data_IF_301017503012
#
_entry.id   IF_301017503012
#
_cell.length_a   1.000
_cell.length_b   1.000
_cell.length_c   1.000
_cell.angle_alpha   90.00
_cell.angle_beta   90.00
_cell.angle_gamma   90.00
#
_symmetry.space_group_name_H-M   'P 1'
#
loop_
_entity.id
_entity.type
_entity.pdbx_description
1 polymer ?
#
# COMPACT_ATOMS: atom_id res chain seq x y z
N UNK A 1 40.23 14.61 -10.43
CA UNK A 1 39.30 14.61 -11.59
C UNK A 1 38.61 13.58 -10.97
N UNK A 2 37.32 13.79 -10.59
CA UNK A 2 36.39 13.23 -10.15
C UNK A 2 35.22 13.90 -10.84
N UNK A 3 34.33 13.54 -12.15
CA UNK A 3 33.16 13.43 -12.79
C UNK A 3 31.91 13.20 -12.51
N UNK A 4 31.57 13.75 -11.68
CA UNK A 4 30.38 13.64 -10.53
C UNK A 4 29.45 13.76 -12.30
N UNK A 5 28.34 12.81 -12.75
CA UNK A 5 27.22 13.05 -13.34
C UNK A 5 26.52 13.27 -12.81
N UNK A 6 25.65 14.85 -13.38
CA UNK A 6 24.39 15.31 -13.32
C UNK A 6 23.17 13.99 -13.15
N UNK A 7 22.52 14.02 -11.98
CA UNK A 7 21.20 13.24 -11.51
C UNK A 7 20.58 14.48 -11.14
N UNK A 8 19.79 14.57 -12.58
CA UNK A 8 18.27 15.94 -12.01
C UNK A 8 17.35 15.34 -11.17
N UNK A 9 17.44 15.97 -10.34
CA UNK A 9 16.91 16.09 -9.66
C UNK A 9 15.61 17.07 -9.47
N UNK A 10 15.00 16.69 -9.99
CA UNK A 10 13.54 17.88 -10.08
C UNK A 10 13.28 18.57 -8.92
N UNK A 11 13.85 19.41 -8.06
CA UNK A 11 13.52 19.76 -7.00
C UNK A 11 12.51 21.27 -7.73
N UNK A 12 11.20 20.37 -7.32
CA UNK A 12 9.73 20.40 -7.13
C UNK A 12 9.96 22.07 -6.55
N UNK A 13 10.17 22.88 -6.74
CA UNK A 13 10.40 24.28 -6.67
C UNK A 13 8.19 24.18 -6.03
N UNK A 14 8.59 24.15 -5.00
CA UNK A 14 7.35 24.47 -4.47
C UNK A 14 6.69 25.95 -4.37
N UNK A 15 5.70 26.02 -5.36
CA UNK A 15 5.21 27.54 -5.65
C UNK A 15 4.89 28.46 -4.40
N UNK A 16 5.79 29.39 -3.89
CA UNK A 16 5.70 30.08 -2.78
C UNK A 16 4.37 30.08 -2.46
N UNK A 17 2.97 30.59 -3.20
CA UNK A 17 1.70 30.65 -2.64
C UNK A 17 1.46 29.06 -1.87
N UNK A 18 1.41 28.17 -2.00
CA UNK A 18 1.29 26.90 -1.44
C UNK A 18 2.54 26.71 0.01
N UNK A 19 3.59 27.58 0.36
CA UNK A 19 4.27 27.80 1.42
C UNK A 19 3.25 28.73 2.63
N UNK A 20 2.83 29.81 1.86
CA UNK A 20 1.89 30.65 2.37
C UNK A 20 0.65 30.23 2.85
N UNK A 21 0.26 29.26 2.23
CA UNK A 21 -1.36 28.33 2.30
C UNK A 21 -0.58 27.27 3.45
N UNK A 22 0.30 26.98 3.46
CA UNK A 22 0.75 26.00 4.53
C UNK A 22 0.82 26.54 6.11
N UNK A 23 1.52 27.68 5.66
CA UNK A 23 1.95 28.52 6.78
C UNK A 23 0.80 29.21 7.85
N UNK A 24 -0.52 29.44 6.88
CA UNK A 24 -1.98 29.94 7.97
C UNK A 24 -2.85 29.11 8.36
N UNK A 25 -2.76 27.98 7.33
CA UNK A 25 -4.00 27.48 7.45
C UNK A 25 -3.57 25.37 7.76
N UNK A 26 -2.84 25.04 7.73
CA UNK A 26 -2.35 23.62 8.64
C UNK A 26 -1.37 23.50 9.10
N UNK A 27 -1.14 24.39 9.86
CA UNK A 27 -0.33 24.01 11.41
C UNK A 27 -1.21 23.16 12.37
N UNK A 28 -0.22 22.31 13.18
CA UNK A 28 -0.59 21.07 13.80
C UNK A 28 -1.95 21.69 14.84
N UNK A 29 -2.95 21.50 14.86
CA UNK A 29 -4.43 21.33 15.75
C UNK A 29 -4.13 22.21 17.46
N UNK A 30 -4.75 23.23 17.32
CA UNK A 30 -4.17 24.19 18.45
C UNK A 30 -4.18 25.43 18.24
N UNK A 31 -3.61 26.19 17.30
CA UNK A 31 -3.59 27.46 16.82
C UNK A 31 -3.40 28.21 15.92
N UNK A 32 -4.78 28.29 14.95
CA UNK A 32 -4.45 29.20 13.91
C UNK A 32 -4.80 30.15 14.74
N UNK A 33 -4.20 30.97 13.64
CA UNK A 33 -3.80 32.48 14.06
C UNK A 33 -5.28 33.15 13.55
N UNK A 34 -5.22 33.48 14.85
CA UNK A 34 -6.58 33.88 15.00
C UNK A 34 -6.93 35.53 14.43
N UNK A 35 -6.25 35.40 12.84
CA UNK A 35 -6.06 36.91 12.54
C UNK A 35 -8.20 37.26 12.10
N UNK A 36 -8.86 38.00 12.86
CA UNK A 36 -10.03 38.38 12.19
C UNK A 36 -10.35 38.93 11.34
N UNK A 37 -11.61 39.03 11.27
CA UNK A 37 -11.87 38.62 9.03
C UNK A 37 -12.04 40.43 8.68
N UNK A 38 -11.31 40.96 8.51
CA UNK A 38 -11.61 42.02 7.46
C UNK A 38 -11.74 41.57 6.30
N UNK A 39 -12.77 40.80 5.67
CA UNK A 39 -13.22 40.91 4.61
C UNK A 39 -13.07 41.37 3.56
N UNK A 40 -12.80 42.88 4.00
CA UNK A 40 -13.10 44.16 2.46
C UNK A 40 -11.90 44.53 2.43
N UNK A 41 -11.05 44.27 3.97
CA UNK A 41 -9.36 45.03 3.76
C UNK A 41 -8.31 44.53 3.27
N UNK A 42 -9.11 43.34 2.26
CA UNK A 42 -7.50 42.70 1.92
C UNK A 42 -7.22 42.64 0.64
N UNK A 43 -8.42 43.05 -0.46
CA UNK A 43 -8.73 43.40 -1.71
C UNK A 43 -8.43 44.89 -1.75
N UNK A 44 -8.53 45.52 -0.68
CA UNK A 44 -7.98 47.51 -0.85
C UNK A 44 -6.73 47.22 -0.90
N UNK A 45 -5.85 46.01 0.03
CA UNK A 45 -4.60 46.73 0.08
C UNK A 45 -3.51 45.48 -1.16
N UNK A 46 -4.37 45.10 -2.36
CA UNK A 46 -4.22 44.26 -3.81
C UNK A 46 -4.08 45.89 -4.33
N UNK A 47 -4.46 46.95 -4.10
CA UNK A 47 -4.52 48.43 -4.93
C UNK A 47 -3.82 49.39 -4.15
N UNK A 48 -3.99 49.74 -2.74
CA UNK A 48 -3.17 50.43 -2.31
C UNK A 48 -1.46 49.82 -1.72
N UNK A 49 -0.79 50.40 -2.35
CA UNK A 49 0.70 50.49 -2.10
C UNK A 49 0.89 50.19 -0.40
N UNK A 50 0.68 51.38 0.02
CA UNK A 50 0.88 52.26 1.18
C UNK A 50 0.62 50.81 2.17
N UNK A 51 -0.67 50.22 2.24
CA UNK A 51 -1.47 49.19 2.57
C UNK A 51 -1.07 47.96 2.92
N UNK A 52 -0.78 47.77 1.63
CA UNK A 52 0.56 46.26 1.13
C UNK A 52 1.65 46.36 1.92
N UNK A 53 2.73 47.52 1.57
CA UNK A 53 3.51 47.52 2.54
C UNK A 53 3.32 47.34 4.07
N UNK A 54 2.48 47.93 4.94
CA UNK A 54 2.32 47.61 6.17
C UNK A 54 2.15 46.51 6.50
N UNK A 55 0.90 45.65 5.85
CA UNK A 55 0.51 44.63 5.89
C UNK A 55 2.03 43.18 5.75
N UNK A 56 2.74 43.71 4.59
CA UNK A 56 3.87 42.77 4.78
C UNK A 56 4.80 43.11 5.54
N UNK A 57 5.38 44.27 6.35
CA UNK A 57 6.05 44.58 7.81
C UNK A 57 5.44 43.61 8.56
N UNK A 58 3.90 43.50 8.61
CA UNK A 58 2.82 43.02 9.92
C UNK A 58 2.90 41.34 9.53
N UNK A 59 2.51 40.96 8.90
CA UNK A 59 2.98 39.45 8.58
C UNK A 59 4.71 39.38 8.61
N UNK A 60 5.46 40.11 8.18
CA UNK A 60 7.37 39.26 8.88
C UNK A 60 7.22 39.28 10.57
N UNK A 61 6.69 40.71 10.76
CA UNK A 61 7.07 40.41 12.30
C UNK A 61 5.96 39.15 13.13
N UNK A 62 5.10 38.99 12.87
CA UNK A 62 4.44 37.95 13.32
C UNK A 62 5.22 36.31 12.61
N UNK A 63 5.45 36.44 11.84
CA UNK A 63 6.31 34.89 11.10
C UNK A 63 7.19 35.26 12.41
N UNK A 64 8.57 36.22 12.90
CA UNK A 64 9.09 36.70 13.25
C UNK A 64 8.74 35.64 14.97
N UNK A 65 7.84 36.51 15.19
CA UNK A 65 6.93 35.86 16.84
C UNK A 65 6.83 34.32 16.91
N UNK A 66 5.91 34.08 15.52
CA UNK A 66 5.95 32.35 15.76
C UNK A 66 7.34 31.55 15.61
N UNK A 67 7.95 32.31 15.27
CA UNK A 67 9.30 31.19 14.95
C UNK A 67 10.03 31.43 16.35
N UNK A 68 10.00 32.81 17.14
CA UNK A 68 10.74 32.46 18.21
C UNK A 68 9.99 31.77 19.39
N UNK A 69 9.10 31.12 19.16
CA UNK A 69 8.02 30.61 20.26
C UNK A 69 8.16 29.27 19.75
N UNK A 70 8.47 28.93 18.19
CA UNK A 70 8.26 27.24 17.76
C UNK A 70 9.37 26.14 18.47
N UNK A 71 8.96 25.37 19.18
CA UNK A 71 9.79 24.72 19.99
C UNK A 71 10.58 23.83 18.89
N UNK A 72 10.12 22.83 17.85
CA UNK A 72 10.38 22.32 16.80
C UNK A 72 11.15 23.15 15.45
N UNK A 73 12.50 22.20 15.84
CA UNK A 73 13.89 22.72 14.83
C UNK A 73 13.88 22.95 13.46
N UNK A 74 13.02 22.19 12.57
CA UNK A 74 12.58 21.53 11.72
C UNK A 74 11.22 22.75 10.88
N UNK A 75 10.55 23.39 12.05
CA UNK A 75 9.41 24.21 11.72
C UNK A 75 10.36 25.80 11.81
N UNK A 76 11.25 25.83 12.87
CA UNK A 76 12.00 27.03 13.13
C UNK A 76 12.71 26.91 11.94
N UNK A 77 13.55 26.07 11.37
CA UNK A 77 14.26 26.30 10.05
C UNK A 77 13.30 26.60 8.57
N UNK A 78 12.11 26.09 8.73
CA UNK A 78 11.08 26.35 7.72
C UNK A 78 10.64 27.88 7.49
N UNK A 79 10.62 27.92 8.78
CA UNK A 79 9.80 29.67 9.13
C UNK A 79 11.38 30.58 8.89
N UNK A 80 12.03 30.36 8.83
CA UNK A 80 13.58 31.31 8.89
C UNK A 80 14.00 31.01 6.88
N UNK A 81 13.70 30.16 6.28
CA UNK A 81 13.54 30.47 5.13
C UNK A 81 12.62 31.06 4.32
N UNK A 82 11.50 30.21 4.19
CA UNK A 82 9.94 31.47 4.29
C UNK A 82 10.38 32.86 4.29
N UNK A 83 10.58 33.01 5.53
CA UNK A 83 10.92 34.75 5.71
C UNK A 83 11.46 35.22 4.71
N UNK A 84 13.31 34.64 4.22
CA UNK A 84 13.74 35.26 3.78
C UNK A 84 13.25 35.13 2.11
N UNK A 85 12.22 34.43 1.36
CA UNK A 85 11.95 34.09 0.38
C UNK A 85 10.84 35.22 0.10
N UNK A 86 10.08 35.49 1.41
CA UNK A 86 9.03 36.69 1.03
C UNK A 86 9.94 37.85 0.95
N UNK A 87 10.83 38.40 2.28
CA UNK A 87 11.41 39.00 1.61
C UNK A 87 12.26 39.68 0.17
N UNK A 88 12.67 38.40 -0.14
CA UNK A 88 13.64 38.26 -1.48
C UNK A 88 12.72 38.52 -2.34
N UNK A 89 11.61 38.14 -2.79
CA UNK A 89 10.37 38.49 -3.59
C UNK A 89 9.53 39.07 -3.77
N UNK A 90 9.28 39.87 -2.15
CA UNK A 90 8.07 40.92 -2.35
C UNK A 90 8.68 42.20 -1.80
N UNK A 91 9.35 42.26 -0.83
CA UNK A 91 9.90 43.51 -0.54
C UNK A 91 9.98 44.70 -1.26
N UNK A 92 10.53 44.50 -2.00
CA UNK A 92 9.89 45.39 -3.37
C UNK A 92 9.06 45.98 -4.09
N UNK A 93 8.04 45.04 -3.87
CA UNK A 93 6.56 45.05 -4.47
C UNK A 93 5.33 44.43 -3.51
N UNK A 94 5.21 44.93 -2.12
CA UNK A 94 4.05 44.08 -1.48
C UNK A 94 2.88 44.25 -2.10
N UNK A 95 2.58 44.94 -2.92
CA UNK A 95 1.11 45.10 -3.53
C UNK A 95 0.80 43.31 -4.37
N UNK A 96 1.88 43.16 -4.83
CA UNK A 96 2.32 42.32 -5.95
C UNK A 96 1.82 40.84 -4.87
N UNK A 97 1.84 40.72 -3.41
CA UNK A 97 1.92 39.89 -2.63
C UNK A 97 0.34 39.69 -2.33
N UNK A 98 0.02 40.96 -1.80
CA UNK A 98 -1.07 40.90 -1.79
C UNK A 98 -1.91 40.70 -2.45
N UNK A 99 -1.91 40.75 -3.72
CA UNK A 99 -3.00 40.31 -5.06
C UNK A 99 -2.66 38.77 -5.26
N UNK A 100 -1.38 37.93 -5.07
CA UNK A 100 -1.41 36.62 -4.84
C UNK A 100 -2.55 35.83 -3.66
N UNK A 101 -2.12 36.49 -2.30
CA UNK A 101 -2.94 36.26 -1.16
C UNK A 101 -4.87 36.25 -1.28
N UNK A 102 -5.23 37.44 -1.94
CA UNK A 102 -6.11 37.19 -2.38
C UNK A 102 -6.78 36.44 -3.45
N UNK A 103 -6.19 35.92 -4.44
CA UNK A 103 -6.11 35.19 -5.34
C UNK A 103 -6.00 33.74 -4.36
N UNK A 104 -5.91 33.52 -4.22
CA UNK A 104 -5.11 32.37 -3.07
C UNK A 104 -6.56 31.62 -2.26
N UNK A 105 -7.47 32.73 -1.47
CA UNK A 105 -7.95 32.91 -0.79
C UNK A 105 -9.67 33.15 -1.37
N UNK A 106 -9.47 33.60 -2.72
CA UNK A 106 -10.95 33.80 -3.28
C UNK A 106 -11.07 31.83 -4.09
N UNK A 107 -9.62 31.99 -4.67
CA UNK A 107 -9.89 30.23 -5.32
C UNK A 107 -10.46 29.08 -3.66
N UNK A 108 -9.76 29.21 -2.99
CA UNK A 108 -10.17 28.42 -1.81
C UNK A 108 -11.23 28.38 -0.98
N UNK A 109 -12.52 29.59 -1.17
CA UNK A 109 -13.57 30.15 -1.47
C UNK A 109 -14.36 29.31 -1.94
N UNK A 110 -13.74 29.71 -3.20
CA UNK A 110 -14.25 28.71 -4.67
C UNK A 110 -14.65 26.84 -4.66
N UNK A 111 -13.01 26.20 -3.64
CA UNK A 111 -13.39 24.85 -3.58
C UNK A 111 -13.93 24.48 -2.65
N UNK A 112 -14.20 25.47 -1.23
CA UNK A 112 -14.93 25.46 -0.31
C UNK A 112 -16.45 25.12 -0.79
N UNK A 113 -17.06 26.40 -1.63
CA UNK A 113 -18.36 26.59 -2.37
C UNK A 113 -18.96 25.24 -3.07
N UNK A 114 -18.10 25.07 -4.07
CA UNK A 114 -17.68 24.06 -4.65
C UNK A 114 -17.81 22.87 -3.98
N UNK A 115 -17.67 22.37 -3.23
CA UNK A 115 -17.52 21.02 -2.21
C UNK A 115 -18.63 20.95 -1.58
N UNK A 116 -19.21 22.36 -1.21
CA UNK A 116 -20.37 22.19 -0.03
C UNK A 116 -21.39 22.10 -1.20
N UNK A 117 -21.79 22.44 -2.54
CA UNK A 117 -22.63 22.60 -3.55
C UNK A 117 -22.58 20.78 -4.14
N UNK A 118 -21.26 19.82 -3.86
CA UNK A 118 -21.39 18.62 -3.74
C UNK A 118 -22.29 17.69 -2.44
N UNK A 119 -22.25 18.54 -1.38
CA UNK A 119 -23.12 18.03 -0.30
C UNK A 119 -24.44 17.75 -0.12
N UNK A 120 -25.41 18.81 -1.23
CA UNK A 120 -27.03 18.24 -1.25
C UNK A 120 -26.97 17.07 -2.10
N UNK A 121 -26.29 16.32 -2.93
CA UNK A 121 -26.46 15.21 -3.35
C UNK A 121 -26.19 14.01 -2.65
N UNK A 122 -26.95 12.81 -3.31
CA UNK A 122 -26.92 11.31 -2.32
C UNK A 122 -26.05 10.62 -2.32
N UNK A 123 -24.17 11.55 -2.14
CA UNK A 123 -23.05 11.11 -2.27
C UNK A 123 -22.44 11.30 -0.86
N UNK A 124 -22.48 12.27 -0.12
CA UNK A 124 -22.57 12.17 1.01
C UNK A 124 -22.98 10.96 2.12
N UNK A 125 -24.00 10.83 1.89
CA UNK A 125 -24.39 9.73 2.18
C UNK A 125 -23.62 8.19 1.89
N UNK A 126 -22.82 8.08 1.11
CA UNK A 126 -21.71 7.15 0.51
C UNK A 126 -20.63 7.45 0.88
N UNK A 127 -19.89 8.50 1.52
CA UNK A 127 -18.84 8.74 2.02
C UNK A 127 -19.03 8.32 3.31
N UNK A 128 -19.65 8.80 4.25
CA UNK A 128 -20.21 8.50 5.57
C UNK A 128 -20.29 7.18 5.99
N UNK A 129 -21.05 6.41 4.54
CA UNK A 129 -21.42 4.83 4.76
C UNK A 129 -20.25 4.32 3.39
N UNK A 130 -19.70 4.37 3.35
CA UNK A 130 -18.72 3.86 2.27
C UNK A 130 -18.58 2.08 2.96
N UNK A 131 -19.04 1.66 1.99
CA UNK A 131 -18.70 -0.03 2.10
C UNK A 131 -17.65 -0.29 2.94
N UNK A 132 -16.68 -0.20 2.43
CA UNK A 132 -15.61 -0.85 2.86
C UNK A 132 -14.94 -0.28 4.47
N UNK A 133 -15.50 0.91 4.73
CA UNK A 133 -15.81 1.83 6.50
C UNK A 133 -16.54 1.03 7.07
N UNK A 134 -17.68 1.03 6.61
CA UNK A 134 -18.47 -0.27 7.37
C UNK A 134 -18.40 -1.50 7.89
N UNK A 135 -17.52 -2.34 6.58
CA UNK A 135 -16.85 -3.62 6.81
C UNK A 135 -16.00 -3.86 7.82
N UNK A 136 -15.07 -3.03 7.77
CA UNK A 136 -13.98 -2.65 8.74
C UNK A 136 -14.37 -2.77 9.98
N UNK A 137 -15.28 -1.50 10.47
CA UNK A 137 -16.61 -1.42 11.58
C UNK A 137 -16.70 -2.40 12.15
N UNK A 138 -17.54 -3.31 11.26
CA UNK A 138 -17.89 -4.97 11.55
C UNK A 138 -16.86 -5.91 11.56
N UNK A 139 -15.92 -5.58 11.69
CA UNK A 139 -14.69 -6.48 11.91
C UNK A 139 -14.30 -6.31 13.07
N UNK A 140 -13.96 -5.13 12.89
CA UNK A 140 -13.28 -4.86 14.29
C UNK A 140 -14.31 -4.95 15.23
N UNK A 141 -15.58 -5.24 15.61
CA UNK A 141 -16.74 -5.68 16.40
C UNK A 141 -16.45 -6.96 16.81
N UNK A 142 -16.56 -7.57 15.35
CA UNK A 142 -16.32 -9.17 15.49
C UNK A 142 -14.99 -9.55 15.82
N UNK A 143 -14.08 -9.06 15.81
CA UNK A 143 -12.61 -9.55 16.20
C UNK A 143 -12.34 -9.04 18.04
N UNK A 144 -13.33 -8.39 18.28
CA UNK A 144 -13.29 -7.75 19.80
C UNK A 144 -14.13 -8.72 20.65
N UNK A 145 -15.07 -8.94 19.84
CA UNK A 145 -16.29 -9.90 20.68
C UNK A 145 -15.20 -11.31 20.50
N UNK A 146 -14.94 -11.88 19.87
CA UNK A 146 -14.27 -12.88 19.99
C UNK A 146 -12.69 -12.94 20.91
N UNK A 147 -12.37 -11.67 21.26
CA UNK A 147 -11.53 -11.51 22.00
C UNK A 147 -11.78 -11.45 23.42
N UNK A 148 -13.27 -11.27 23.66
CA UNK A 148 -13.84 -10.97 24.90
C UNK A 148 -13.97 -12.45 25.15
N UNK A 149 -14.64 -13.35 24.33
CA UNK A 149 -15.26 -14.90 24.09
C UNK A 149 -14.06 -15.29 24.88
N UNK A 150 -12.72 -15.03 24.25
CA UNK A 150 -11.51 -16.30 24.39
C UNK A 150 -10.85 -15.95 26.27
N UNK A 151 -11.25 -14.55 26.36
CA UNK A 151 -10.74 -14.40 27.69
C UNK A 151 -11.45 -14.90 28.77
N UNK A 152 -13.00 -14.55 28.34
CA UNK A 152 -13.62 -15.46 29.45
C UNK A 152 -13.50 -17.11 29.42
N UNK A 153 -13.33 -17.50 28.05
CA UNK A 153 -13.35 -19.24 27.78
C UNK A 153 -12.11 -19.37 28.95
N UNK A 154 -10.81 -18.57 28.77
CA UNK A 154 -9.48 -18.55 29.41
C UNK A 154 -9.59 -18.93 30.90
N UNK A 155 -11.02 -18.25 31.34
CA UNK A 155 -11.12 -18.01 32.68
C UNK A 155 -12.08 -19.57 33.31
N UNK A 156 -12.62 -19.46 32.20
CA UNK A 156 -13.69 -20.68 32.66
C UNK A 156 -12.42 -22.22 32.61
N UNK A 157 -11.54 -22.23 31.95
CA UNK A 157 -10.70 -23.10 31.82
C UNK A 157 -9.98 -23.69 32.76
N UNK A 158 -9.37 -21.94 33.78
CA UNK A 158 -8.53 -22.01 34.73
C UNK A 158 -9.49 -22.72 35.35
N UNK A 159 -10.79 -21.96 35.75
CA UNK A 159 -11.85 -22.77 37.01
C UNK A 159 -11.92 -24.00 36.95
N UNK A 160 -12.38 -25.06 36.02
CA UNK A 160 -12.22 -26.29 35.58
C UNK A 160 -11.00 -26.98 36.01
N UNK A 161 -9.54 -26.62 35.67
CA UNK A 161 -8.61 -26.93 35.85
C UNK A 161 -8.82 -26.77 37.77
N UNK A 162 -8.58 -25.75 38.24
CA UNK A 162 -8.83 -26.07 39.83
C UNK A 162 -9.70 -26.98 40.49
N UNK A 163 -11.12 -27.34 39.82
CA UNK A 163 -11.57 -28.17 40.32
C UNK A 163 -11.47 -29.33 39.72
N UNK A 164 -10.96 -30.08 38.69
CA UNK A 164 -10.16 -30.96 38.44
C UNK A 164 -8.82 -31.30 39.41
N UNK A 165 -8.24 -30.59 39.86
CA UNK A 165 -7.08 -30.93 40.92
C UNK A 165 -7.78 -31.24 42.15
N UNK A 166 -8.71 -30.35 43.12
CA UNK A 166 -9.66 -30.59 44.23
C UNK A 166 -10.04 -32.07 44.11
N UNK A 167 -10.54 -32.29 42.72
CA UNK A 167 -11.06 -33.72 42.85
C UNK A 167 -10.22 -34.83 42.69
N UNK A 168 -9.32 -35.26 42.47
CA UNK A 168 -8.10 -35.78 41.78
C UNK A 168 -7.09 -35.47 43.56
N UNK A 169 -6.98 -34.75 43.98
CA UNK A 169 -6.33 -35.11 45.40
C UNK A 169 -7.54 -35.26 46.28
N UNK A 170 -9.13 -35.26 45.98
CA UNK A 170 -9.86 -36.13 47.03
C UNK A 170 -9.48 -37.62 46.50
N UNK A 171 -9.74 -37.62 45.06
CA UNK A 171 -9.90 -38.87 44.62
C UNK A 171 -8.82 -39.81 44.96
N UNK A 172 -7.38 -39.61 45.14
CA UNK A 172 -6.07 -40.35 45.10
C UNK A 172 -6.46 -40.13 46.82
N UNK A 173 -6.37 -39.64 47.33
CA UNK A 173 -6.84 -39.42 48.90
C UNK A 173 -7.86 -40.87 49.26
N UNK A 174 -8.79 -40.87 48.66
CA UNK A 174 -9.94 -41.91 48.84
C UNK A 174 -9.25 -43.33 47.99
N UNK A 175 -8.74 -43.55 47.45
CA UNK A 175 -8.04 -44.59 46.31
C UNK A 175 -6.59 -45.14 47.07
N UNK A 176 -6.06 -44.25 47.69
CA UNK A 176 -5.24 -44.73 48.94
C UNK A 176 -6.23 -45.44 50.45
N UNK A 177 -7.03 -45.92 50.43
CA UNK A 177 -7.98 -46.77 51.52
C UNK A 177 -8.56 -47.73 50.46
N UNK A 178 -8.81 -47.66 49.00
CA UNK A 178 -9.52 -48.73 48.81
C UNK A 178 -8.87 -49.02 47.23
N UNK A 179 -8.84 -50.76 46.87
CA UNK A 179 -7.96 -51.32 45.57
C UNK A 179 -9.42 -51.40 44.56
N UNK A 180 -9.21 -50.42 43.71
CA UNK A 180 -9.62 -50.91 41.98
C UNK A 180 -9.82 -49.96 41.55
N UNK A 181 -9.49 -49.21 40.08
CA UNK A 181 -10.25 -48.34 39.17
C UNK A 181 -11.06 -48.71 38.19
N UNK A 182 -12.07 -48.28 37.90
CA UNK A 182 -12.79 -48.28 36.46
C UNK A 182 -12.32 -46.73 35.48
N UNK A 183 -11.40 -47.38 34.84
CA UNK A 183 -10.57 -46.40 33.73
C UNK A 183 -11.13 -46.31 32.52
N UNK A 184 -12.24 -46.52 31.93
CA UNK A 184 -12.93 -46.63 30.46
C UNK A 184 -13.91 -45.53 30.11
N UNK A 185 -13.73 -44.44 31.34
CA UNK A 185 -14.84 -43.26 30.93
C UNK A 185 -14.18 -41.98 30.79
N UNK A 186 -12.99 -42.08 32.01
CA UNK A 186 -11.46 -40.83 31.75
C UNK A 186 -11.10 -40.63 30.33
N UNK A 187 -11.04 -42.27 29.56
CA UNK A 187 -10.22 -41.62 27.79
C UNK A 187 -11.36 -41.16 27.21
N UNK A 188 -12.52 -41.52 27.53
CA UNK A 188 -13.43 -40.83 26.45
C UNK A 188 -13.56 -39.31 26.41
N UNK A 189 -13.38 -38.93 27.40
CA UNK A 189 -13.27 -37.12 27.69
C UNK A 189 -11.77 -36.79 27.31
N UNK A 190 -10.83 -37.37 27.65
CA UNK A 190 -9.77 -36.97 27.49
C UNK A 190 -9.76 -37.17 25.94
N UNK A 191 -9.98 -37.86 24.92
CA UNK A 191 -10.33 -37.76 23.60
C UNK A 191 -10.71 -36.87 22.76
N UNK A 192 -12.20 -36.71 23.63
CA UNK A 192 -13.03 -35.67 23.11
C UNK A 192 -12.30 -33.86 23.49
N UNK A 193 -11.65 -34.12 24.60
CA UNK A 193 -10.55 -32.54 24.90
C UNK A 193 -9.52 -32.54 24.47
N UNK A 194 -9.16 -33.78 23.92
CA UNK A 194 -7.67 -33.54 22.55
C UNK A 194 -8.17 -33.57 21.28
N UNK A 195 -9.40 -34.17 20.98
CA UNK A 195 -9.95 -33.69 19.82
C UNK A 195 -10.52 -32.28 19.27
N UNK A 196 -11.29 -31.60 20.72
CA UNK A 196 -11.28 -30.11 20.55
C UNK A 196 -10.23 -29.48 20.39
N UNK A 197 -9.15 -29.98 21.44
CA UNK A 197 -7.60 -28.98 20.88
C UNK A 197 -6.90 -29.15 19.52
N UNK A 198 -7.18 -30.48 19.14
CA UNK A 198 -6.67 -30.56 17.36
C UNK A 198 -7.35 -29.56 16.63
N UNK A 199 -8.34 -29.92 17.03
CA UNK A 199 -9.40 -29.17 15.73
C UNK A 199 -9.24 -27.53 15.90
N UNK A 200 -8.95 -26.81 17.08
CA UNK A 200 -8.38 -25.58 17.38
C UNK A 200 -7.27 -24.54 16.54
N UNK A 201 -6.22 -25.95 17.29
CA UNK A 201 -4.69 -26.04 16.28
C UNK A 201 -4.92 -26.39 14.95
N UNK A 202 -5.27 -26.99 13.96
CA UNK A 202 -6.31 -27.14 12.74
C UNK A 202 -6.04 -25.81 12.18
N UNK A 203 -6.89 -25.37 12.82
CA UNK A 203 -8.01 -23.96 11.99
C UNK A 203 -6.66 -22.44 12.43
N UNK A 204 -5.90 -22.58 13.73
CA UNK A 204 -4.95 -21.85 14.22
C UNK A 204 -3.61 -21.74 13.10
N UNK A 205 -3.47 -23.29 12.29
CA UNK A 205 -2.48 -22.93 11.37
C UNK A 205 -3.09 -23.04 10.07
N UNK A 206 -4.37 -23.20 9.58
CA UNK A 206 -4.82 -22.87 8.52
C UNK A 206 -4.97 -21.19 7.95
N UNK A 207 -5.00 -21.10 9.40
CA UNK A 207 -5.21 -18.88 9.45
C UNK A 207 -3.96 -18.53 9.00
N UNK A 208 -2.99 -19.08 9.81
CA UNK A 208 -1.25 -18.93 9.49
C UNK A 208 -0.60 -18.80 8.47
N UNK A 209 -1.36 -19.96 7.44
CA UNK A 209 -0.92 -20.32 6.24
C UNK A 209 -1.16 -19.01 5.21
N UNK A 210 -2.98 -18.53 5.63
CA UNK A 210 -2.95 -17.76 4.38
C UNK A 210 -2.67 -16.33 5.04
N UNK A 211 -1.53 -16.39 5.67
CA UNK A 211 -0.85 -14.66 6.13
C UNK A 211 0.21 -14.40 5.50
N UNK A 212 1.24 -15.53 4.95
CA UNK A 212 2.11 -15.35 4.50
C UNK A 212 1.37 -14.51 3.03
N UNK A 213 2.06 -13.31 2.37
CA UNK A 213 1.91 -12.87 1.23
C UNK A 213 2.70 -11.78 0.72
N UNK A 214 2.48 -11.63 -0.72
CA UNK A 214 3.81 -10.61 -1.41
C UNK A 214 2.84 -9.15 -0.76
N UNK A 215 3.99 -8.45 -0.02
CA UNK A 215 3.83 -6.97 0.55
C UNK A 215 4.02 -6.15 -0.97
N UNK A 216 4.89 -6.39 -1.55
CA UNK A 216 5.51 -5.43 -2.68
C UNK A 216 6.05 -6.56 -3.69
N UNK A 217 5.17 -6.23 -4.93
CA UNK A 217 5.19 -7.24 -5.77
C UNK A 217 6.04 -6.66 -6.91
N UNK A 218 6.75 -7.52 -7.49
CA UNK A 218 8.05 -7.85 -8.20
C UNK A 218 8.22 -6.42 -8.85
N UNK A 219 9.38 -5.57 -9.30
CA UNK A 219 9.61 -4.48 -9.79
C UNK A 219 11.12 -4.14 -9.87
N UNK A 220 11.60 -3.60 -11.19
CA UNK A 220 12.59 -2.82 -11.30
C UNK A 220 13.07 -1.80 -10.64
N UNK A 221 13.72 -1.55 -10.38
CA UNK A 221 14.08 0.27 -9.53
C UNK A 221 14.25 1.09 -10.70
N UNK A 222 14.89 0.52 -11.97
CA UNK A 222 14.65 1.65 -13.45
C UNK A 222 13.84 1.98 -14.00
N UNK A 223 12.37 1.26 -13.57
CA UNK A 223 10.97 1.43 -14.02
C UNK A 223 10.40 1.16 -13.02
N UNK A 224 9.97 2.21 -12.04
CA UNK A 224 9.38 1.71 -11.06
C UNK A 224 7.85 2.13 -11.20
N UNK A 225 7.22 2.29 -12.41
CA UNK A 225 5.88 2.74 -12.68
C UNK A 225 5.61 1.09 -13.69
N UNK A 226 5.87 0.61 -13.88
CA UNK A 226 6.07 -1.06 -14.50
C UNK A 226 6.22 -2.18 -13.32
N UNK A 227 5.49 -2.32 -12.21
CA UNK A 227 5.76 -3.58 -11.60
C UNK A 227 5.36 -4.69 -12.81
N UNK A 228 5.64 -6.02 -12.15
CA UNK A 228 5.30 -7.48 -13.05
C UNK A 228 6.16 -7.85 -14.05
N UNK A 229 6.84 -6.55 -14.90
CA UNK A 229 7.70 -6.79 -15.82
C UNK A 229 8.85 -6.85 -15.42
N UNK A 230 9.79 -8.12 -15.47
CA UNK A 230 10.93 -8.02 -15.75
C UNK A 230 12.20 -8.45 -16.47
N UNK A 231 13.19 -7.54 -16.45
CA UNK A 231 14.09 -7.72 -17.72
C UNK A 231 14.92 -8.70 -17.69
N UNK A 232 15.68 -9.88 -18.09
CA UNK A 232 16.81 -10.68 -18.11
C UNK A 232 18.36 -9.97 -17.95
N UNK A 233 18.88 -10.12 -16.86
CA UNK A 233 20.34 -9.47 -16.38
C UNK A 233 19.80 -7.97 -15.62
N UNK A 234 19.07 -7.37 -16.16
CA UNK A 234 18.25 -6.46 -14.88
C UNK A 234 18.68 -6.75 -13.37
N UNK A 235 18.62 -6.04 -12.11
CA UNK A 235 17.93 -6.26 -10.87
C UNK A 235 16.51 -5.63 -10.65
N UNK A 236 15.89 -6.55 -9.92
CA UNK A 236 14.17 -6.40 -9.40
C UNK A 236 14.32 -6.02 -7.88
N UNK A 237 13.35 -6.02 -7.15
CA UNK A 237 12.95 -6.33 -6.09
C UNK A 237 11.68 -6.65 -5.37
N UNK A 238 11.52 -7.53 -4.59
CA UNK A 238 10.04 -8.02 -4.10
C UNK A 238 10.06 -7.86 -2.55
N UNK A 239 8.84 -7.37 -1.89
CA UNK A 239 8.58 -7.95 -0.25
C UNK A 239 7.95 -8.73 -0.06
N UNK A 240 7.86 -9.77 0.58
CA UNK A 240 7.45 -10.30 1.74
C UNK A 240 7.19 -10.33 2.96
N UNK A 241 5.85 -10.57 3.66
CA UNK A 241 5.30 -10.05 4.72
C UNK A 241 4.58 -11.26 4.99
N UNK A 242 4.85 -11.48 7.05
CA UNK A 242 3.92 -12.31 7.46
C UNK A 242 2.95 -11.15 8.12
N UNK A 243 1.72 -11.62 8.21
CA UNK A 243 0.92 -10.86 8.61
C UNK A 243 0.20 -11.04 10.45
N UNK A 244 0.77 -12.48 10.39
CA UNK A 244 1.09 -13.01 12.08
C UNK A 244 2.30 -12.62 12.41
N UNK A 245 1.93 -11.69 13.80
CA UNK A 245 3.17 -11.35 14.86
C UNK A 245 2.69 -12.75 15.77
N UNK A 246 4.21 -14.14 15.65
CA UNK A 246 4.30 -14.91 16.55
C UNK A 246 5.14 -14.55 17.36
N UNK A 247 4.95 -14.58 18.93
CA UNK A 247 5.62 -14.22 19.80
C UNK A 247 6.90 -15.15 20.19
N UNK A 248 6.68 -16.35 19.37
CA UNK A 248 7.54 -17.62 19.81
C UNK A 248 8.16 -18.05 18.90
N UNK A 249 8.04 -17.35 17.59
CA UNK A 249 9.07 -17.86 16.58
C UNK A 249 10.68 -17.20 16.50
N UNK A 250 11.39 -18.17 16.65
CA UNK A 250 12.38 -17.82 16.34
C UNK A 250 12.67 -16.51 14.66
N UNK A 251 13.06 -15.95 15.55
CA UNK A 251 13.93 -14.35 14.28
C UNK A 251 14.38 -14.79 13.21
N UNK A 252 14.97 -15.95 13.13
CA UNK A 252 15.59 -16.43 11.99
C UNK A 252 14.86 -17.39 10.85
N UNK A 253 13.48 -16.90 10.82
CA UNK A 253 12.55 -17.33 9.62
C UNK A 253 13.37 -17.03 8.42
N UNK A 254 14.27 -18.42 7.64
CA UNK A 254 14.59 -18.10 6.47
C UNK A 254 13.22 -18.35 5.30
N UNK A 255 13.07 -17.09 4.80
CA UNK A 255 12.51 -16.83 3.17
C UNK A 255 13.59 -17.15 1.82
N UNK A 256 13.02 -18.56 1.07
CA UNK A 256 14.05 -19.13 0.14
C UNK A 256 12.30 -18.61 -0.80
N UNK A 257 13.23 -17.91 -2.15
CA UNK A 257 12.96 -16.85 -3.42
C UNK A 257 12.94 -18.30 -4.41
N UNK A 258 12.17 -18.80 -5.53
CA UNK A 258 12.39 -19.74 -6.67
C UNK A 258 11.71 -18.81 -7.77
N UNK A 259 12.39 -19.04 -8.75
CA UNK A 259 11.85 -18.36 -10.03
C UNK A 259 11.12 -19.67 -10.85
N UNK A 260 10.00 -19.52 -11.16
CA UNK A 260 9.30 -20.74 -12.41
C UNK A 260 9.71 -21.84 -11.96
N UNK A 261 8.99 -23.08 -12.20
CA UNK A 261 9.58 -24.15 -11.49
C UNK A 261 9.89 -24.87 -13.40
N UNK A 262 9.42 -24.28 -14.12
CA UNK A 262 9.67 -24.52 -15.88
C UNK A 262 11.31 -24.00 -16.12
N UNK A 263 11.82 -25.04 -16.41
CA UNK A 263 13.61 -24.86 -16.51
C UNK A 263 14.30 -23.98 -17.32
N UNK A 264 13.81 -22.70 -17.70
CA UNK A 264 14.38 -21.69 -18.97
C UNK A 264 15.23 -20.85 -17.69
N UNK A 265 14.50 -20.26 -16.91
CA UNK A 265 14.87 -18.78 -16.12
C UNK A 265 15.45 -19.27 -14.80
N UNK A 266 16.41 -18.52 -13.98
CA UNK A 266 17.02 -18.87 -12.91
C UNK A 266 17.31 -17.84 -12.03
N UNK A 267 17.33 -17.64 -10.57
CA UNK A 267 17.26 -16.04 -10.37
C UNK A 267 18.98 -16.44 -9.89
N UNK A 268 19.96 -15.44 -10.05
CA UNK A 268 21.21 -15.55 -10.38
C UNK A 268 22.23 -15.33 -8.83
N UNK A 269 21.51 -14.74 -7.89
CA UNK A 269 21.90 -14.07 -6.82
C UNK A 269 21.46 -15.04 -5.57
N UNK A 270 21.88 -14.40 -4.62
CA UNK A 270 21.39 -15.28 -3.18
C UNK A 270 19.91 -15.10 -2.90
N UNK A 271 18.99 -16.47 -2.94
CA UNK A 271 17.64 -16.65 -3.36
C UNK A 271 17.10 -16.68 -1.38
N UNK A 272 18.30 -17.18 -0.18
CA UNK A 272 17.64 -17.16 0.68
C UNK A 272 17.87 -15.54 1.71
N UNK A 273 16.72 -15.54 2.41
CA UNK A 273 17.12 -14.01 3.09
C UNK A 273 16.29 -14.56 4.47
N UNK A 274 16.52 -14.06 5.70
CA UNK A 274 15.95 -14.52 7.05
C UNK A 274 15.30 -12.61 6.99
N UNK A 275 13.29 -12.92 7.30
CA UNK A 275 12.84 -12.26 7.29
C UNK A 275 13.25 -11.09 8.90
N UNK A 276 12.74 -9.94 8.82
CA UNK A 276 13.43 -9.04 10.24
C UNK A 276 12.05 -8.59 10.43
N UNK A 277 12.12 -8.06 11.56
CA UNK A 277 11.22 -7.11 12.36
C UNK A 277 11.49 -5.50 11.70
N UNK A 278 10.41 -4.62 10.97
CA UNK A 278 10.22 -3.02 10.64
C UNK A 278 10.16 -2.40 12.11
N UNK A 279 10.93 -1.26 12.52
CA UNK A 279 11.11 -0.51 13.51
C UNK A 279 9.53 0.71 13.28
N UNK A 280 9.74 1.09 11.79
CA UNK A 280 8.59 1.84 11.58
C UNK A 280 7.09 1.16 11.51
N UNK A 281 7.27 -0.15 11.36
CA UNK A 281 5.46 -0.83 10.85
C UNK A 281 4.78 -1.77 11.99
N UNK A 282 4.56 -1.49 13.20
CA UNK A 282 4.22 -2.40 14.29
C UNK A 282 4.58 -3.20 14.79
N UNK A 283 5.90 -3.51 14.10
CA UNK A 283 6.80 -4.77 14.45
C UNK A 283 6.11 -6.03 13.38
N UNK A 284 6.15 -5.70 11.85
CA UNK A 284 5.97 -6.53 11.28
C UNK A 284 7.39 -7.53 11.06
N UNK A 285 7.14 -8.63 10.85
CA UNK A 285 7.59 -9.69 10.33
C UNK A 285 7.54 -9.72 8.35
N UNK A 286 8.97 -9.05 8.32
CA UNK A 286 8.89 -9.37 6.69
C UNK A 286 10.35 -9.26 6.32
N UNK A 287 10.54 -9.45 4.08
CA UNK A 287 11.95 -9.64 3.75
C UNK A 287 11.88 -9.01 2.62
N UNK A 288 12.71 -7.87 2.49
CA UNK A 288 13.02 -7.62 0.92
C UNK A 288 14.09 -8.22 0.75
N UNK A 289 14.00 -8.56 -0.41
CA UNK A 289 14.66 -9.17 -1.53
C UNK A 289 15.42 -8.31 -2.60
N UNK A 290 16.31 -7.83 -2.02
CA UNK A 290 17.32 -6.68 -3.85
C UNK A 290 18.17 -7.23 -4.29
N UNK A 291 18.20 -6.68 -5.12
CA UNK A 291 19.46 -7.17 -6.26
C UNK A 291 18.81 -8.35 -7.07
N UNK A 292 17.61 -8.95 -6.93
CA UNK A 292 17.75 -10.13 -7.83
C UNK A 292 17.85 -10.06 -9.11
N UNK A 293 18.31 -11.00 -9.81
CA UNK A 293 18.31 -10.79 -10.67
C UNK A 293 18.21 -12.42 -11.86
N UNK A 294 17.92 -12.16 -13.03
CA UNK A 294 16.59 -12.93 -14.08
C UNK A 294 17.67 -13.24 -14.84
N UNK A 295 18.24 -14.80 -15.35
CA UNK A 295 18.93 -15.67 -16.28
C UNK A 295 17.72 -16.29 -17.10
N UNK A 296 18.64 -16.22 -18.37
CA UNK A 296 17.94 -17.04 -18.85
C UNK A 296 18.83 -18.67 -19.67
N UNK A 297 18.61 -19.71 -19.92
CA UNK A 297 19.04 -20.71 -19.53
C UNK A 297 19.30 -21.37 -20.75
N UNK A 298 20.85 -21.03 -21.40
CA UNK A 298 20.84 -21.16 -22.92
C UNK A 298 21.13 -22.93 -23.22
N UNK A 299 20.44 -23.54 -23.59
CA UNK A 299 20.21 -24.42 -24.18
C UNK A 299 21.24 -24.80 -25.39
N UNK A 300 22.51 -25.73 -25.16
CA UNK A 300 24.03 -25.82 -26.43
C UNK A 300 23.28 -26.93 -27.23
N UNK A 301 22.60 -27.62 -27.25
CA UNK A 301 21.94 -28.90 -28.22
C UNK A 301 20.66 -28.86 -28.68
N UNK A 302 19.83 -28.37 -29.44
CA UNK A 302 18.58 -28.64 -29.88
C UNK A 302 17.86 -28.16 -30.76
N UNK A 303 18.06 -28.19 -32.39
CA UNK A 303 17.00 -28.28 -33.20
C UNK A 303 15.53 -27.18 -32.65
N UNK A 304 15.53 -26.54 -34.01
CA UNK A 304 14.27 -25.44 -33.89
C UNK A 304 13.30 -25.68 -33.34
N UNK A 305 12.90 -26.77 -32.14
CA UNK A 305 11.41 -26.80 -31.60
C UNK A 305 10.44 -26.37 -31.02
N UNK A 306 9.41 -26.04 -32.39
CA UNK A 306 8.29 -25.58 -31.79
C UNK A 306 8.55 -23.93 -31.13
N UNK A 307 8.64 -23.17 -32.09
CA UNK A 307 7.51 -21.64 -31.67
C UNK A 307 6.46 -21.83 -31.10
N UNK A 308 6.79 -21.72 -29.54
CA UNK A 308 5.10 -21.76 -28.42
C UNK A 308 4.16 -20.92 -29.26
N UNK A 309 2.93 -21.19 -28.85
CA UNK A 309 1.70 -20.66 -29.47
C UNK A 309 1.29 -19.10 -28.77
N UNK A 310 2.07 -18.63 -27.79
CA UNK A 310 1.85 -17.39 -27.14
C UNK A 310 3.75 -16.43 -27.74
N UNK A 311 3.34 -15.61 -28.00
CA UNK A 311 4.94 -14.77 -28.08
C UNK A 311 5.29 -14.28 -26.72
N UNK A 312 6.71 -14.25 -26.84
CA UNK A 312 7.27 -13.77 -25.53
C UNK A 312 7.06 -12.76 -24.54
N UNK A 313 5.98 -12.00 -24.88
CA UNK A 313 5.39 -11.47 -24.04
C UNK A 313 3.96 -12.06 -23.66
N UNK A 314 3.41 -12.41 -23.96
CA UNK A 314 2.42 -13.39 -23.19
C UNK A 314 2.20 -14.43 -22.21
N UNK A 315 3.89 -14.78 -22.22
CA UNK A 315 4.36 -15.97 -21.71
C UNK A 315 4.42 -15.46 -20.36
N UNK A 316 3.24 -16.12 -19.08
CA UNK A 316 3.25 -15.82 -17.90
C UNK A 316 4.12 -16.23 -16.54
N UNK A 317 4.82 -15.86 -15.84
CA UNK A 317 5.56 -16.60 -14.81
C UNK A 317 5.10 -15.87 -13.75
N UNK A 318 6.35 -16.92 -12.66
CA UNK A 318 5.54 -16.58 -11.01
C UNK A 318 6.98 -16.58 -10.39
N UNK A 319 6.83 -16.16 -9.63
CA UNK A 319 7.89 -16.25 -7.99
C UNK A 319 7.06 -16.82 -6.85
N UNK A 320 7.98 -17.72 -6.57
CA UNK A 320 7.54 -18.29 -5.10
C UNK A 320 8.09 -18.53 -4.19
N UNK A 321 7.53 -18.07 -3.06
CA UNK A 321 8.45 -17.80 -1.74
C UNK A 321 8.21 -18.95 -0.51
N UNK A 322 8.96 -19.73 -0.31
CA UNK A 322 9.21 -20.82 0.62
C UNK A 322 9.66 -20.09 1.72
N UNK A 323 8.87 -20.98 3.04
CA UNK A 323 9.00 -20.17 4.30
C UNK A 323 9.06 -21.49 5.57
N UNK A 324 10.14 -22.19 6.16
CA UNK A 324 9.36 -23.34 7.35
C UNK A 324 9.85 -22.75 8.32
N UNK A 325 9.05 -23.37 9.70
CA UNK A 325 9.52 -22.91 10.97
C UNK A 325 8.71 -24.08 11.57
N UNK A 326 9.36 -24.18 13.06
CA UNK A 326 8.68 -25.40 14.12
C UNK A 326 8.60 -24.67 15.01
N UNK A 327 7.03 -24.53 15.41
CA UNK A 327 6.24 -24.17 16.78
C UNK A 327 5.82 -25.42 17.48
N UNK A 328 6.09 -25.63 18.66
CA UNK A 328 5.82 -26.68 19.35
C UNK A 328 5.64 -28.28 19.15
N UNK A 329 7.02 -28.31 18.14
CA UNK A 329 7.16 -29.35 17.45
C UNK A 329 6.74 -29.63 16.53
N UNK A 330 5.58 -28.61 15.77
CA UNK A 330 4.73 -28.88 14.54
C UNK A 330 5.79 -28.24 13.44
N UNK A 331 5.53 -29.28 12.83
CA UNK A 331 6.76 -27.90 11.07
C UNK A 331 6.18 -27.42 10.37
N UNK A 332 5.47 -26.23 10.00
CA UNK A 332 4.73 -25.65 8.96
C UNK A 332 5.70 -24.98 8.16
N UNK A 333 4.99 -25.08 6.76
CA UNK A 333 5.64 -24.69 5.75
C UNK A 333 4.65 -23.99 5.11
N UNK A 334 5.35 -22.31 5.03
CA UNK A 334 4.57 -21.40 4.20
C UNK A 334 4.72 -21.64 2.74
N UNK A 335 4.10 -21.05 2.13
CA UNK A 335 4.49 -21.44 0.46
C UNK A 335 3.21 -19.68 -0.10
N UNK A 336 3.80 -18.80 -0.96
CA UNK A 336 3.19 -17.76 -1.73
C UNK A 336 3.86 -17.39 -2.88
N UNK A 337 3.12 -16.65 -3.71
CA UNK A 337 3.46 -16.60 -4.91
C UNK A 337 2.87 -15.36 -5.48
N UNK A 338 4.06 -14.70 -6.16
CA UNK A 338 4.30 -13.44 -7.21
C UNK A 338 2.56 -13.43 -7.71
N UNK A 339 1.96 -12.05 -8.28
CA UNK A 339 1.10 -11.72 -9.12
C UNK A 339 1.87 -12.57 -10.81
N UNK A 340 1.44 -12.83 -11.90
CA UNK A 340 1.96 -13.15 -12.54
C UNK A 340 2.34 -11.63 -13.50
N UNK A 341 3.90 -12.40 -14.14
CA UNK A 341 4.86 -11.55 -14.33
C UNK A 341 5.35 -12.26 -16.11
N UNK A 342 5.79 -11.24 -16.20
CA UNK A 342 6.55 -10.90 -17.82
C UNK A 342 7.91 -10.94 -17.73
N UNK A 343 8.47 -11.64 -18.54
CA UNK A 343 10.02 -12.09 -18.66
C UNK A 343 10.16 -11.17 -19.90
N UNK A 344 11.28 -10.13 -19.84
CA UNK A 344 11.80 -9.45 -21.19
C UNK A 344 13.02 -9.94 -21.54
N UNK A 345 13.48 -9.41 -22.84
CA UNK A 345 14.87 -9.57 -23.24
C UNK A 345 15.31 -8.21 -23.14
N UNK A 346 14.60 -6.95 -23.94
CA UNK A 346 14.81 -5.89 -24.40
C UNK A 346 13.82 -5.11 -23.97
N UNK A 347 13.57 -3.82 -23.37
CA UNK A 347 13.35 -2.84 -23.50
C UNK A 347 12.36 -2.25 -24.21
N UNK A 348 12.32 -2.01 -25.67
CA UNK A 348 12.09 -2.33 -26.88
C UNK A 348 10.19 -3.50 -26.49
N UNK A 349 10.56 -4.40 -25.66
CA UNK A 349 9.27 -5.26 -25.78
C UNK A 349 8.51 -4.67 -24.45
N UNK A 350 8.32 -3.96 -23.48
CA UNK A 350 8.55 -3.02 -21.85
C UNK A 350 6.88 -2.55 -22.21
N UNK A 351 6.79 -2.26 -23.73
CA UNK A 351 4.88 -1.55 -23.74
C UNK A 351 4.59 -2.44 -24.02
N UNK A 352 4.77 -3.73 -25.15
CA UNK A 352 4.01 -5.48 -25.04
C UNK A 352 3.70 -6.23 -23.85
N UNK A 353 4.46 -6.17 -23.21
CA UNK A 353 4.64 -6.29 -21.77
C UNK A 353 3.66 -6.07 -21.14
N UNK A 354 3.80 -4.80 -20.72
CA UNK A 354 3.12 -4.03 -19.91
C UNK A 354 1.13 -4.10 -20.17
N UNK A 355 1.15 -4.11 -21.81
CA UNK A 355 -0.03 -4.38 -22.66
C UNK A 355 -0.30 -5.89 -21.67
N UNK A 356 0.35 -6.57 -22.01
CA UNK A 356 0.29 -8.04 -21.29
C UNK A 356 -0.27 -8.47 -19.77
N UNK A 357 0.32 -7.72 -19.32
CA UNK A 357 -0.09 -7.74 -17.37
C UNK A 357 -1.54 -7.50 -16.97
N UNK A 358 -2.58 -7.10 -18.41
CA UNK A 358 -3.87 -6.79 -17.98
C UNK A 358 -4.50 -8.12 -18.36
N UNK A 359 -3.88 -9.32 -19.10
CA UNK A 359 -5.17 -10.55 -19.53
C UNK A 359 -4.24 -11.59 -19.15
N UNK A 360 -5.23 -12.78 -19.42
CA UNK A 360 -4.47 -14.07 -19.03
C UNK A 360 -4.40 -14.74 -20.47
N UNK A 361 -3.37 -15.57 -21.34
CA UNK A 361 -3.42 -15.53 -22.83
C UNK A 361 -3.61 -16.63 -23.15
N UNK A 362 -3.69 -17.92 -22.10
CA UNK A 362 -4.62 -19.16 -23.02
C UNK A 362 -5.77 -18.63 -23.18
N UNK A 363 -6.85 -17.57 -22.86
CA UNK A 363 -8.68 -17.29 -23.33
C UNK A 363 -8.69 -15.86 -23.03
N UNK A 364 -7.99 -14.92 -23.23
CA UNK A 364 -8.04 -13.36 -22.71
C UNK A 364 -9.62 -12.83 -22.91
N UNK A 365 -9.60 -12.77 -21.58
CA UNK A 365 -11.21 -11.89 -21.38
C UNK A 365 -11.41 -11.42 -22.07
N UNK A 366 -12.63 -10.59 -22.74
CA UNK A 366 -12.95 -9.40 -22.98
C UNK A 366 -13.12 -8.53 -22.45
N UNK A 367 -12.66 -7.24 -21.91
CA UNK A 367 -12.24 -5.81 -21.20
C UNK A 367 -14.03 -5.16 -21.65
N UNK A 368 -14.76 -4.39 -20.86
CA UNK A 368 -15.87 -3.63 -21.01
C UNK A 368 -15.20 -2.48 -21.41
N UNK A 369 -15.91 -1.71 -22.45
CA UNK A 369 -15.26 -0.28 -22.51
C UNK A 369 -15.19 0.45 -21.48
N UNK A 370 -15.96 0.37 -20.70
CA UNK A 370 -16.26 1.38 -19.07
C UNK A 370 -14.75 1.00 -18.57
N UNK A 371 -14.51 -0.36 -18.16
CA UNK A 371 -13.64 -1.04 -17.46
C UNK A 371 -11.77 -0.42 -17.99
N UNK A 372 -11.86 -0.40 -19.51
CA UNK A 372 -11.08 -0.50 -19.92
C UNK A 372 -10.47 1.45 -20.66
N UNK A 373 -11.48 2.19 -20.51
CA UNK A 373 -11.25 3.71 -20.15
C UNK A 373 -11.04 4.34 -18.65
N UNK A 374 -11.14 3.74 -18.02
CA UNK A 374 -10.39 3.69 -16.43
C UNK A 374 -9.27 3.61 -16.22
N UNK A 375 -8.89 2.48 -16.67
CA UNK A 375 -7.43 1.87 -16.34
C UNK A 375 -6.57 2.91 -17.74
N UNK A 376 -7.13 3.10 -19.27
CA UNK A 376 -6.12 3.89 -19.78
C UNK A 376 -6.30 5.60 -18.87
N UNK A 377 -7.27 5.93 -18.74
CA UNK A 377 -6.87 6.94 -17.61
C UNK A 377 -6.12 6.78 -16.19
N UNK A 378 -5.77 6.26 -15.81
CA UNK A 378 -4.68 6.32 -14.65
C UNK A 378 -3.53 5.76 -15.19
N UNK A 379 -3.56 5.50 -16.60
CA UNK A 379 -2.03 5.31 -17.14
C UNK A 379 -1.53 6.99 -17.47
N UNK A 380 -2.17 8.03 -17.84
CA UNK A 380 -2.14 9.11 -17.90
C UNK A 380 -1.92 10.03 -16.84
N UNK A 381 -3.08 9.47 -15.30
CA UNK A 381 -3.02 10.23 -14.45
C UNK A 381 -1.65 9.72 -13.83
N UNK A 382 -0.56 8.74 -13.74
CA UNK A 382 0.11 8.09 -13.13
C UNK A 382 1.31 8.61 -13.56
N UNK A 383 1.45 9.17 -15.07
CA UNK A 383 2.84 9.73 -15.31
C UNK A 383 2.50 11.58 -15.75
N UNK A 384 1.24 11.49 -15.92
CA UNK A 384 1.14 13.21 -16.55
C UNK A 384 1.02 14.05 -15.31
N UNK A 385 0.48 13.52 -14.04
CA UNK A 385 -0.30 14.16 -13.07
C UNK A 385 -2.20 14.35 -13.24
N UNK A 386 -2.15 14.35 -14.43
CA UNK A 386 -3.61 14.47 -14.65
C UNK A 386 -4.27 12.83 -15.63
N UNK A 387 -5.50 12.59 -15.27
CA UNK A 387 -5.91 11.53 -16.30
C UNK A 387 -6.60 11.92 -17.74
N UNK A 388 -7.62 11.52 -18.20
CA UNK A 388 -7.80 11.47 -19.38
C UNK A 388 -9.32 12.44 -19.46
N UNK A 389 -9.61 13.39 -19.87
CA UNK A 389 -11.05 13.98 -19.55
C UNK A 389 -12.26 13.19 -20.67
N UNK A 390 -13.22 13.16 -20.60
CA UNK A 390 -14.27 12.73 -21.26
C UNK A 390 -14.68 12.84 -22.61
N UNK A 391 -13.90 14.17 -23.02
CA UNK A 391 -13.77 14.46 -24.95
C UNK A 391 -12.38 13.20 -25.38
N UNK A 392 -11.35 13.50 -24.72
CA UNK A 392 -10.55 12.27 -25.04
C UNK A 392 -10.83 11.13 -24.99
N UNK A 393 -11.27 10.14 -23.99
CA UNK A 393 -12.15 9.02 -23.43
C UNK A 393 -13.07 8.61 -24.95
N UNK A 394 -13.45 10.01 -25.43
CA UNK A 394 -15.13 9.47 -26.28
C UNK A 394 -14.52 8.89 -27.48
N UNK A 395 -13.23 9.96 -27.48
CA UNK A 395 -12.75 10.32 -29.06
C UNK A 395 -11.56 8.78 -29.01
N UNK A 396 -10.86 8.16 -28.20
CA UNK A 396 -10.21 7.15 -28.07
C UNK A 396 -11.33 5.52 -27.98
N UNK A 397 -12.46 5.69 -27.26
CA UNK A 397 -13.64 4.89 -27.51
C UNK A 397 -14.00 4.45 -29.16
N UNK A 398 -14.17 5.97 -30.02
CA UNK A 398 -14.69 5.92 -31.34
C UNK A 398 -13.45 5.47 -31.83
N UNK A 399 -12.36 5.41 -31.67
CA UNK A 399 -10.92 5.03 -32.22
C UNK A 399 -10.84 3.62 -32.32
N UNK A 400 -11.06 3.15 -31.23
CA UNK A 400 -11.36 1.29 -30.97
C UNK A 400 -12.73 0.98 -31.19
N UNK A 401 -13.75 1.74 -31.39
CA UNK A 401 -15.38 0.84 -31.23
C UNK A 401 -16.05 1.17 -32.33
N UNK A 402 -15.63 1.85 -32.98
CA UNK A 402 -16.60 3.09 -34.19
C UNK A 402 -17.25 3.48 -33.83
N UNK A 403 -18.42 3.87 -34.37
CA UNK A 403 -19.60 4.33 -34.23
C UNK A 403 -20.35 4.29 -33.25
N UNK A 404 -20.05 2.76 -32.70
CA UNK A 404 -21.22 2.12 -31.26
C UNK A 404 -20.18 2.52 -29.96
N UNK A 405 -19.37 3.54 -29.81
CA UNK A 405 -18.36 3.86 -28.64
C UNK A 405 -19.74 4.17 -27.55
N UNK A 406 -21.01 4.80 -28.15
CA UNK A 406 -22.04 5.56 -27.20
C UNK A 406 -22.74 4.29 -26.13
N UNK A 407 -22.17 2.96 -26.03
CA UNK A 407 -22.29 2.14 -25.26
C UNK A 407 -21.49 1.15 -24.58
N UNK A 408 -22.04 1.55 -22.96
CA UNK A 408 -21.22 1.27 -21.84
C UNK A 408 -20.58 -0.43 -21.94
N UNK A 409 -21.08 -0.99 -22.53
CA UNK A 409 -21.52 -2.89 -22.46
C UNK A 409 -20.81 -3.41 -23.19
N UNK A 410 -19.87 -2.57 -24.57
CA UNK A 410 -19.48 -2.84 -25.47
C UNK A 410 -18.25 -3.59 -25.36
N UNK A 411 -17.57 -4.74 -25.87
CA UNK A 411 -16.70 -5.87 -25.46
C UNK A 411 -15.41 -5.47 -25.64
N UNK A 412 -14.26 -5.20 -25.64
CA UNK A 412 -13.02 -4.77 -26.35
C UNK A 412 -12.65 -6.37 -26.72
N UNK A 413 -12.32 -7.16 -27.80
CA UNK A 413 -10.92 -8.33 -27.57
C UNK A 413 -9.51 -7.78 -27.13
N UNK A 414 -8.85 -8.82 -26.80
CA UNK A 414 -7.12 -8.64 -26.65
C UNK A 414 -6.71 -8.17 -27.78
N UNK A 415 -7.00 -9.21 -29.01
CA UNK A 415 -6.30 -8.53 -30.12
C UNK A 415 -7.00 -7.48 -31.09
N UNK A 416 -7.70 -6.48 -30.73
CA UNK A 416 -7.88 -5.26 -31.29
C UNK A 416 -6.87 -4.30 -30.11
N UNK A 417 -7.13 -4.79 -28.76
CA UNK A 417 -6.24 -3.74 -28.25
C UNK A 417 -4.99 -3.57 -28.51
N UNK A 418 -4.15 -4.95 -28.37
CA UNK A 418 -2.37 -5.14 -28.49
C UNK A 418 -2.33 -5.87 -29.71
N UNK A 419 -2.75 -6.60 -30.55
CA UNK A 419 -2.20 -7.36 -31.96
C UNK A 419 -3.11 -6.14 -32.80
#
# INVERSE_FOLDING_TARGET
MVTETDGTATQKQRSIPSAIFFFFFMGPAGNVLNVPPCRCFRDIAANDESMAAVLFTNLLSQLDRVRSQEQNFLQRHNMKIIQQQLQVKYAANPAVMARVISTCLREERRILSSACMQEQGPLEKSLQNSVAFERQKTMDTRVGNIRASVQLMDQAVKFIEDIQDDFDFRYKTLQSRVHEPSQLFSYACLCQEILSKMDVVIKEIDDLMTSFVVEKQPCMPTHPQKPLIIKTGVQFTTKVRLLVKLPEVDYQLKVKTTFDKSRQFFILTNNTKVMDIEDYSNGCLSVEFRHLQLKEKKYINGTKGNEGLLSVTEELHYLSFEACFTVQGLTIDLETCSLPLVVISNVSQLPGGWASNLAFFGNPPRATWSQLSEVLSWQFSTFAGQGLNREQLTMLGEKLLGQHASCSDYQVSWSKFSK
#
